data_IF_666441294070
#
_entry.id   IF_666441294070
#
_cell.length_a   1.000
_cell.length_b   1.000
_cell.length_c   1.000
_cell.angle_alpha   90.00
_cell.angle_beta   90.00
_cell.angle_gamma   90.00
#
_symmetry.space_group_name_H-M   'P 1'
#
loop_
_entity.id
_entity.type
_entity.pdbx_description
1 polymer ?
#
# COMPACT_ATOMS: atom_id res chain seq x y z
N UNK A 1 -9.83 11.44 15.15
CA UNK A 1 -10.56 11.87 14.35
C UNK A 1 -12.07 11.38 14.31
N UNK A 2 -12.62 12.02 15.10
CA UNK A 2 -14.12 11.87 14.88
C UNK A 2 -14.35 12.32 13.33
N UNK A 3 -15.79 12.18 13.04
CA UNK A 3 -16.40 12.61 11.87
C UNK A 3 -17.95 11.92 11.77
N UNK A 4 -19.13 13.13 11.84
CA UNK A 4 -20.74 12.54 12.04
C UNK A 4 -20.73 11.53 13.26
N UNK A 5 -19.54 11.84 14.41
CA UNK A 5 -19.55 11.04 15.62
C UNK A 5 -18.88 9.70 15.40
N UNK A 6 -18.48 8.97 14.61
CA UNK A 6 -17.21 7.96 14.32
C UNK A 6 -16.58 8.01 14.22
N UNK A 7 -15.51 7.16 14.94
CA UNK A 7 -14.08 7.50 14.75
C UNK A 7 -13.81 7.14 13.64
N UNK A 8 -12.52 7.73 12.70
CA UNK A 8 -12.46 6.75 11.42
C UNK A 8 -10.77 7.16 11.25
N UNK A 9 -10.07 7.43 12.52
CA UNK A 9 -8.99 7.33 11.83
C UNK A 9 -8.12 7.91 14.09
N UNK A 10 -7.04 7.21 14.27
CA UNK A 10 -6.05 8.09 15.39
C UNK A 10 -5.09 9.07 14.93
N UNK A 11 -4.79 9.91 15.90
CA UNK A 11 -3.87 10.89 15.48
C UNK A 11 -2.82 10.77 16.44
N UNK A 12 -1.10 10.30 15.81
CA UNK A 12 -0.41 10.27 16.49
C UNK A 12 0.40 11.71 16.24
N UNK A 13 0.68 12.40 17.35
CA UNK A 13 1.66 13.55 16.71
C UNK A 13 3.08 14.02 17.70
N UNK A 14 3.82 14.26 17.04
CA UNK A 14 5.60 14.49 17.80
C UNK A 14 5.87 15.82 18.12
N UNK A 15 6.78 16.01 18.63
CA UNK A 15 7.76 17.42 18.30
C UNK A 15 7.71 17.34 16.98
N UNK A 16 7.87 18.66 16.93
CA UNK A 16 8.71 18.85 15.59
C UNK A 16 9.97 18.70 15.26
N UNK A 17 10.74 18.59 16.08
CA UNK A 17 12.54 17.93 15.88
C UNK A 17 12.48 17.09 15.93
N UNK A 18 11.86 16.03 16.48
CA UNK A 18 11.87 14.42 16.32
C UNK A 18 11.51 14.24 15.01
N UNK A 19 12.45 13.05 14.24
CA UNK A 19 11.74 12.39 13.17
C UNK A 19 11.24 10.96 13.34
N UNK A 20 10.37 11.56 12.43
CA UNK A 20 9.16 10.00 12.88
C UNK A 20 9.35 8.69 11.83
N UNK A 21 9.41 8.21 12.92
CA UNK A 21 9.74 6.22 12.19
C UNK A 21 8.07 5.68 12.76
N UNK A 22 8.57 4.55 11.94
CA UNK A 22 7.42 3.07 12.54
C UNK A 22 7.13 2.88 14.43
N UNK A 23 8.32 3.08 15.10
CA UNK A 23 8.15 2.80 16.19
C UNK A 23 6.95 3.82 17.17
N UNK A 24 6.42 4.84 16.66
CA UNK A 24 6.03 5.69 17.02
C UNK A 24 4.52 5.01 16.75
N UNK A 25 4.35 4.83 15.83
CA UNK A 25 2.58 3.93 15.58
C UNK A 25 2.35 3.38 16.72
N UNK A 26 2.91 2.42 17.28
CA UNK A 26 2.73 1.22 18.39
C UNK A 26 1.86 1.92 19.31
N UNK A 27 1.84 2.74 19.95
CA UNK A 27 0.34 3.36 20.88
C UNK A 27 -1.04 3.16 20.15
N UNK A 28 -0.95 3.91 18.85
CA UNK A 28 -2.12 4.04 18.01
C UNK A 28 -2.51 2.81 17.23
N UNK A 29 -1.32 1.63 16.89
CA UNK A 29 -2.13 0.48 16.57
C UNK A 29 -2.48 0.01 17.04
N UNK A 30 -2.03 -0.13 18.46
CA UNK A 30 -3.46 -0.79 19.42
C UNK A 30 -4.28 -0.68 19.54
N UNK A 31 -4.57 0.98 19.59
CA UNK A 31 -5.65 1.27 19.57
C UNK A 31 -6.99 0.78 18.34
N UNK A 32 -6.24 1.07 17.42
CA UNK A 32 -6.81 0.69 15.81
C UNK A 32 -7.10 -0.58 15.91
N UNK A 33 -6.38 -1.79 16.10
CA UNK A 33 -6.79 -2.94 15.90
C UNK A 33 -7.74 -2.88 17.43
N UNK A 34 -7.75 -2.38 18.15
CA UNK A 34 -9.01 -2.89 19.22
C UNK A 34 -10.30 -1.89 18.66
N UNK A 35 -10.28 -0.82 18.55
CA UNK A 35 -11.62 -0.39 17.78
C UNK A 35 -12.26 -0.35 16.54
N UNK A 36 -11.14 -1.08 15.70
CA UNK A 36 -11.02 -1.62 14.28
C UNK A 36 -11.36 -0.47 13.11
N UNK A 37 -10.50 0.70 13.36
CA UNK A 37 -10.21 1.52 12.45
C UNK A 37 -9.14 1.20 12.14
N UNK A 38 -9.18 1.45 10.96
CA UNK A 38 -8.32 1.27 9.00
C UNK A 38 -6.79 2.17 9.47
N UNK A 39 -6.98 3.06 9.70
CA UNK A 39 -6.55 4.39 9.51
C UNK A 39 -5.54 5.30 10.57
N UNK A 40 -4.33 5.39 10.61
CA UNK A 40 -3.40 5.77 11.64
C UNK A 40 -2.82 7.16 10.72
N UNK A 41 -2.62 8.30 11.67
CA UNK A 41 -2.20 9.85 11.26
C UNK A 41 -0.89 9.62 11.91
N UNK A 42 1.01 9.67 11.75
CA UNK A 42 1.44 10.40 12.39
C UNK A 42 2.18 11.59 11.64
N UNK A 43 2.34 12.49 13.03
CA UNK A 43 2.64 13.76 12.20
C UNK A 43 3.73 14.38 13.16
N UNK A 44 4.71 15.14 12.77
CA UNK A 44 5.07 16.15 13.81
C UNK A 44 4.94 17.75 13.25
N UNK A 45 4.43 18.01 12.78
CA UNK A 45 3.67 19.21 12.31
C UNK A 45 4.42 19.49 10.59
N UNK A 46 5.80 19.02 10.39
CA UNK A 46 6.09 19.24 9.30
C UNK A 46 5.91 18.08 8.57
N UNK A 47 6.41 17.44 8.70
CA UNK A 47 5.73 15.58 8.25
C UNK A 47 4.65 15.24 8.29
N UNK A 48 3.74 14.70 7.18
CA UNK A 48 2.76 14.09 8.16
C UNK A 48 2.71 12.53 7.04
N UNK A 49 2.28 11.54 8.09
CA UNK A 49 2.18 10.59 7.17
C UNK A 49 0.53 9.36 7.69
N UNK A 50 0.34 9.22 6.52
CA UNK A 50 -0.87 8.10 6.79
C UNK A 50 -0.49 6.76 6.96
N UNK A 51 -1.28 5.89 7.55
CA UNK A 51 -0.52 4.77 7.60
C UNK A 51 -2.19 3.74 7.56
N UNK A 52 -2.02 2.75 6.71
CA UNK A 52 -3.17 1.95 6.84
C UNK A 52 -3.20 0.60 7.54
N UNK A 53 -3.71 0.26 8.36
CA UNK A 53 -3.85 -0.98 8.95
C UNK A 53 -4.82 -2.01 8.63
N UNK A 54 -4.51 -3.24 7.98
CA UNK A 54 -4.91 -4.65 7.44
C UNK A 54 -4.91 -5.36 8.94
N UNK A 55 -6.19 -5.54 8.55
CA UNK A 55 -6.59 -7.13 9.73
C UNK A 55 -5.39 -7.99 9.33
N UNK A 56 -5.54 -8.85 10.15
CA UNK A 56 -4.64 -10.43 10.08
C UNK A 56 -3.98 -11.07 11.27
N UNK A 57 -3.22 -12.16 11.23
CA UNK A 57 -2.40 -12.76 12.10
C UNK A 57 -1.02 -12.87 11.32
N UNK A 58 -0.04 -12.10 11.35
CA UNK A 58 -0.05 -10.81 11.78
C UNK A 58 -0.77 -9.29 11.25
N UNK A 59 -1.06 -8.42 11.80
CA UNK A 59 -1.42 -6.99 11.59
C UNK A 59 -0.42 -7.02 11.05
N UNK A 60 -0.72 -6.35 9.97
CA UNK A 60 0.10 -5.09 8.30
C UNK A 60 -0.09 -3.74 8.91
N UNK A 61 0.84 -3.34 8.83
CA UNK A 61 0.56 -1.11 9.02
C UNK A 61 1.59 -1.21 7.74
N UNK A 62 0.94 -0.36 6.97
CA UNK A 62 1.55 0.31 5.18
C UNK A 62 1.78 1.29 5.95
N UNK A 63 2.27 2.04 4.91
CA UNK A 63 2.74 3.92 4.83
C UNK A 63 1.82 3.52 3.29
N UNK A 64 0.72 4.49 3.69
CA UNK A 64 -0.38 4.71 2.69
C UNK A 64 0.28 6.34 1.69
N UNK A 65 0.76 7.13 2.55
CA UNK A 65 1.87 8.28 1.91
C UNK A 65 2.10 8.91 2.70
N UNK A 66 3.46 9.75 2.24
CA UNK A 66 4.27 10.79 3.58
C UNK A 66 4.23 11.74 2.31
N UNK A 67 4.08 13.13 3.45
CA UNK A 67 4.03 14.71 2.54
C UNK A 67 5.01 15.29 3.44
N UNK A 68 6.35 15.82 3.52
CA UNK A 68 6.97 17.03 3.91
C UNK A 68 6.38 18.12 3.36
N UNK A 69 5.54 19.00 4.40
CA UNK A 69 5.26 20.56 4.04
C UNK A 69 5.78 21.79 3.84
N UNK A 70 7.00 21.14 4.62
CA UNK A 70 8.77 22.14 4.26
C UNK A 70 9.60 21.73 3.46
N UNK A 71 9.24 20.51 2.47
CA UNK A 71 10.12 20.03 1.67
C UNK A 71 9.64 20.58 0.54
N UNK A 72 10.72 20.41 -0.75
CA UNK A 72 10.19 20.31 -1.90
C UNK A 72 9.09 20.09 -3.48
N UNK A 73 8.20 19.68 -2.33
CA UNK A 73 7.21 18.78 -3.33
C UNK A 73 6.72 20.45 -3.38
N UNK A 74 5.78 19.94 -4.80
CA UNK A 74 5.05 20.79 -5.43
C UNK A 74 3.76 21.51 -4.22
N UNK A 75 2.95 22.78 -4.48
CA UNK A 75 2.09 23.25 -3.73
C UNK A 75 0.80 21.92 -3.76
N UNK A 76 0.52 21.59 -5.07
CA UNK A 76 -0.78 20.73 -5.71
C UNK A 76 -0.61 19.08 -4.75
N UNK A 77 0.66 19.02 -5.18
CA UNK A 77 0.80 17.49 -4.48
C UNK A 77 0.56 17.69 -2.98
N UNK A 78 1.23 18.48 -2.18
CA UNK A 78 0.76 18.85 -0.59
C UNK A 78 -0.87 19.48 -0.38
N UNK A 79 -1.08 19.85 -1.16
CA UNK A 79 -2.83 19.66 -1.03
C UNK A 79 -3.16 19.19 -1.62
N UNK A 80 -2.83 18.20 -2.47
CA UNK A 80 -3.83 16.54 -2.78
C UNK A 80 -4.04 15.37 -2.05
N UNK A 81 -2.60 15.65 -1.40
CA UNK A 81 -2.15 15.10 -0.23
C UNK A 81 -2.66 14.95 1.10
N UNK A 82 -2.74 16.24 1.54
CA UNK A 82 -3.67 17.01 2.54
C UNK A 82 -5.24 16.85 2.37
N UNK A 83 -5.37 16.79 0.98
CA UNK A 83 -6.85 16.71 1.42
C UNK A 83 -7.67 15.41 1.83
N UNK A 84 -6.81 14.21 1.24
CA UNK A 84 -7.03 12.54 1.73
C UNK A 84 -7.12 12.51 3.17
N UNK A 85 -6.68 13.34 4.20
CA UNK A 85 -7.06 13.42 5.67
C UNK A 85 -7.86 14.86 5.95
N UNK A 86 -8.29 15.32 5.18
CA UNK A 86 -9.20 16.68 5.61
C UNK A 86 -10.91 16.05 5.94
N UNK A 87 -11.89 16.33 6.70
CA UNK A 87 -13.37 16.01 6.66
C UNK A 87 -14.01 16.00 6.19
N UNK A 88 -13.93 16.11 4.62
CA UNK A 88 -14.93 15.91 4.18
C UNK A 88 -14.36 14.77 3.13
N UNK A 89 -13.20 14.64 2.76
CA UNK A 89 -12.10 13.38 2.13
C UNK A 89 -12.32 11.93 3.20
N UNK A 90 -12.23 12.17 4.41
CA UNK A 90 -12.60 11.25 5.35
C UNK A 90 -13.96 10.42 5.10
N UNK A 91 -14.90 11.47 5.41
CA UNK A 91 -16.05 11.38 5.07
C UNK A 91 -16.47 10.64 3.59
N UNK A 92 -15.79 11.06 2.86
CA UNK A 92 -16.32 9.97 1.44
C UNK A 92 -15.41 8.89 1.31
N UNK A 93 -14.45 8.49 2.09
CA UNK A 93 -13.26 7.39 2.05
C UNK A 93 -12.53 7.76 0.56
N UNK A 94 -12.30 8.69 0.82
CA UNK A 94 -11.39 9.19 -0.74
C UNK A 94 -9.67 8.35 0.00
N UNK A 95 -9.42 8.73 0.66
CA UNK A 95 -8.05 7.64 1.37
C UNK A 95 -8.29 6.15 0.71
N UNK A 96 -9.56 5.36 1.59
CA UNK A 96 -9.78 4.39 1.14
C UNK A 96 -9.35 4.39 -0.19
N UNK A 97 -9.49 4.93 -1.23
CA UNK A 97 -9.93 4.45 -3.11
C UNK A 97 -7.88 4.67 -3.14
N UNK A 98 -7.87 5.75 -2.60
CA UNK A 98 -5.89 6.13 -3.10
C UNK A 98 -5.58 4.84 -2.79
N UNK A 99 -5.74 3.70 -1.20
CA UNK A 99 -4.75 3.08 -0.70
C UNK A 99 -5.29 1.79 -1.59
N UNK A 100 -6.96 1.42 -1.93
CA UNK A 100 -7.47 0.16 -2.88
C UNK A 100 -6.82 0.04 -3.93
N UNK A 101 -5.78 1.73 -4.45
CA UNK A 101 -5.52 1.44 -5.53
C UNK A 101 -3.92 1.28 -5.79
N UNK A 102 -3.43 1.69 -4.69
CA UNK A 102 -2.26 1.76 -4.36
C UNK A 102 -1.47 0.56 -4.36
N UNK A 103 -2.66 -0.53 -3.39
CA UNK A 103 -2.40 -1.79 -3.21
C UNK A 103 -2.72 -2.75 -4.09
N UNK A 104 -3.53 -2.76 -5.13
CA UNK A 104 -3.89 -3.16 -6.45
C UNK A 104 -2.74 -3.59 -6.95
N UNK A 105 -1.84 -1.65 -7.05
CA UNK A 105 -0.82 -1.84 -7.92
C UNK A 105 0.22 -2.12 -7.77
N UNK A 106 0.46 -3.01 -6.09
CA UNK A 106 1.91 -2.84 -5.86
C UNK A 106 2.81 -4.09 -6.47
N UNK A 107 3.77 -3.80 -6.10
CA UNK A 107 4.31 -5.11 -6.92
C UNK A 107 4.39 -6.51 -7.10
N UNK A 108 4.11 -6.76 -5.51
CA UNK A 108 3.52 -7.56 -5.18
C UNK A 108 2.44 -8.42 -5.56
N UNK A 109 1.49 -7.82 -5.70
CA UNK A 109 0.00 -7.83 -5.91
C UNK A 109 -0.09 -8.09 -7.67
N UNK A 110 0.59 -7.24 -8.44
CA UNK A 110 0.90 -7.09 -9.59
C UNK A 110 1.67 -8.78 -9.85
N UNK A 111 2.67 -9.17 -9.45
CA UNK A 111 3.75 -9.88 -10.16
C UNK A 111 2.44 -11.83 -10.06
N UNK A 112 1.70 -11.50 -8.54
CA UNK A 112 0.68 -12.19 -8.44
C UNK A 112 -0.39 -12.49 -9.50
N UNK A 113 -0.81 -11.29 -9.55
CA UNK A 113 -2.09 -11.36 -10.92
C UNK A 113 -1.62 -11.90 -12.51
N UNK A 114 0.35 -11.49 -12.70
CA UNK A 114 1.13 -11.91 -13.68
C UNK A 114 0.94 -13.15 -13.57
N UNK A 115 1.23 -13.74 -12.64
CA UNK A 115 1.60 -15.36 -12.33
C UNK A 115 0.47 -16.01 -12.17
N UNK A 116 -0.74 -15.34 -12.63
CA UNK A 116 -2.19 -16.17 -12.41
C UNK A 116 -2.31 -16.92 -13.44
N UNK A 117 -2.71 -18.15 -13.24
CA UNK A 117 -2.78 -19.43 -14.58
C UNK A 117 -4.07 -18.56 -15.89
N UNK A 118 -4.67 -17.99 -15.03
CA UNK A 118 -5.32 -16.89 -16.46
C UNK A 118 -4.67 -15.60 -17.17
N UNK A 119 -3.41 -15.64 -16.70
CA UNK A 119 -2.47 -14.51 -17.20
C UNK A 119 -1.50 -15.46 -17.79
N UNK A 120 -1.36 -16.30 -17.17
CA UNK A 120 0.03 -17.16 -17.86
C UNK A 120 -0.24 -17.69 -19.14
N UNK A 121 -1.96 -18.11 -19.51
CA UNK A 121 -2.07 -18.36 -20.64
C UNK A 121 -2.57 -17.64 -21.20
N UNK A 122 -3.08 -16.41 -21.36
CA UNK A 122 -3.00 -15.43 -21.90
C UNK A 122 -1.90 -15.11 -22.87
N UNK A 123 -0.69 -14.87 -22.42
CA UNK A 123 0.92 -14.57 -22.30
C UNK A 123 1.23 -15.88 -23.10
N UNK A 124 0.87 -16.96 -22.57
CA UNK A 124 1.03 -17.64 -23.91
C UNK A 124 0.52 -18.00 -25.05
N UNK A 125 -0.67 -17.95 -25.24
CA UNK A 125 -1.70 -17.71 -26.49
C UNK A 125 -0.92 -16.48 -27.39
N UNK A 126 -0.50 -15.39 -26.66
CA UNK A 126 0.13 -14.14 -27.10
C UNK A 126 1.22 -14.17 -27.96
N UNK A 127 2.32 -15.22 -26.98
CA UNK A 127 3.40 -15.47 -27.53
C UNK A 127 3.41 -16.49 -29.08
N UNK A 128 2.23 -17.40 -28.95
CA UNK A 128 2.30 -18.21 -30.12
C UNK A 128 1.80 -17.43 -31.18
N UNK A 129 0.77 -16.30 -30.91
CA UNK A 129 0.55 -15.29 -31.85
C UNK A 129 1.67 -14.56 -32.52
N UNK A 130 2.40 -14.12 -32.04
CA UNK A 130 3.72 -12.65 -32.61
C UNK A 130 4.77 -14.12 -33.00
N UNK A 131 5.01 -14.80 -32.71
CA UNK A 131 6.34 -15.75 -32.77
C UNK A 131 6.48 -17.01 -33.29
N UNK A 132 5.19 -17.76 -33.35
CA UNK A 132 4.77 -18.84 -33.54
C UNK A 132 5.37 -20.49 -32.90
N UNK A 133 6.48 -19.89 -31.48
CA UNK A 133 6.41 -20.94 -30.75
C UNK A 133 5.53 -21.34 -29.99
N UNK A 134 5.76 -22.46 -29.78
CA UNK A 134 4.46 -23.21 -28.67
C UNK A 134 5.32 -23.18 -27.49
N UNK A 135 4.91 -23.10 -26.14
CA UNK A 135 5.06 -23.10 -24.93
C UNK A 135 4.45 -23.10 -23.87
N UNK A 136 4.74 -23.63 -22.74
CA UNK A 136 3.51 -24.02 -22.05
C UNK A 136 3.55 -22.88 -20.46
N UNK A 137 2.12 -22.71 -19.78
CA UNK A 137 2.49 -21.19 -18.65
C UNK A 137 3.08 -22.07 -17.59
N UNK A 138 3.88 -23.09 -17.12
CA UNK A 138 4.81 -23.47 -16.23
C UNK A 138 5.95 -23.10 -17.09
N UNK A 139 7.07 -22.77 -17.55
CA UNK A 139 7.93 -22.46 -18.34
C UNK A 139 7.71 -20.76 -18.41
N UNK A 140 6.61 -20.38 -18.83
CA UNK A 140 6.52 -18.78 -19.08
C UNK A 140 6.95 -18.28 -17.60
N UNK A 141 6.09 -18.72 -16.38
CA UNK A 141 6.22 -19.03 -14.97
C UNK A 141 7.00 -18.76 -14.63
N UNK A 142 7.99 -20.08 -15.23
CA UNK A 142 9.67 -20.02 -14.47
C UNK A 142 10.52 -18.41 -14.95
N UNK A 143 10.08 -18.49 -16.21
CA UNK A 143 11.20 -17.50 -16.88
C UNK A 143 10.87 -16.24 -16.19
N UNK A 144 9.68 -15.65 -15.98
CA UNK A 144 8.76 -14.50 -14.97
C UNK A 144 9.52 -14.36 -13.64
N UNK A 145 9.82 -15.65 -13.27
CA UNK A 145 10.58 -15.46 -12.06
C UNK A 145 11.94 -15.57 -11.65
N UNK A 146 12.68 -16.26 -12.79
CA UNK A 146 13.90 -16.53 -12.68
C UNK A 146 14.59 -15.12 -13.13
N UNK A 147 14.14 -14.81 -14.54
CA UNK A 147 15.02 -13.84 -15.24
C UNK A 147 14.48 -12.41 -15.31
N UNK A 148 13.23 -12.35 -14.86
CA UNK A 148 12.23 -11.35 -14.87
C UNK A 148 12.23 -10.21 -13.34
N UNK A 149 11.89 -11.18 -12.71
CA UNK A 149 11.88 -10.63 -11.35
C UNK A 149 12.85 -10.38 -10.25
N UNK A 150 12.93 -9.16 -9.57
CA UNK A 150 14.09 -9.15 -8.77
C UNK A 150 14.00 -10.30 -7.39
N UNK A 151 14.63 -10.73 -6.94
CA UNK A 151 14.97 -11.77 -6.22
C UNK A 151 14.34 -11.61 -5.05
N UNK A 152 14.10 -10.08 -4.51
CA UNK A 152 14.14 -9.90 -3.16
C UNK A 152 12.26 -9.53 -3.21
N UNK A 153 12.08 -9.52 -4.51
CA UNK A 153 10.64 -9.52 -4.40
C UNK A 153 9.40 -11.15 -4.55
N UNK A 154 10.43 -11.89 -5.28
CA UNK A 154 9.84 -13.30 -5.14
C UNK A 154 9.56 -13.61 -3.99
N UNK A 155 10.96 -13.39 -2.91
CA UNK A 155 10.68 -13.71 -1.76
C UNK A 155 9.86 -13.40 -0.48
N UNK A 156 9.08 -12.35 -1.19
CA UNK A 156 8.02 -11.22 -0.44
C UNK A 156 6.49 -12.09 -0.84
N UNK A 157 6.40 -12.62 -1.71
CA UNK A 157 5.43 -13.28 -2.59
C UNK A 157 5.48 -14.78 -2.09
N UNK A 158 6.14 -15.57 -1.76
CA UNK A 158 6.37 -17.37 -0.96
C UNK A 158 6.18 -16.85 0.43
N UNK A 159 6.93 -16.07 1.16
CA UNK A 159 6.91 -15.93 2.18
C UNK A 159 5.34 -15.80 2.77
N UNK A 160 4.11 -15.21 2.63
CA UNK A 160 2.62 -15.52 2.79
C UNK A 160 1.88 -16.62 2.23
N UNK A 161 2.35 -17.61 1.83
CA UNK A 161 1.54 -18.74 0.92
C UNK A 161 2.09 -20.05 2.33
N UNK A 162 2.96 -19.56 3.18
CA UNK A 162 2.87 -20.72 4.87
C UNK A 162 2.58 -20.51 5.96
#
# INVERSE_FOLDING_TARGET
MRIDKQLVAFIEVKRISQKLNERHLRQVQMYSVNEGIEWMVLTNGAVWQAHHLTGGLPVIVNMAFEIDLLGPAPLEEKAELMFLIHREALKRRRIDELWKHSAATEPKALLELILSDTMLEQIRKEVKRRTGITTTPEALGEVIRTEIVDPKLLAKVYKSSR
#
